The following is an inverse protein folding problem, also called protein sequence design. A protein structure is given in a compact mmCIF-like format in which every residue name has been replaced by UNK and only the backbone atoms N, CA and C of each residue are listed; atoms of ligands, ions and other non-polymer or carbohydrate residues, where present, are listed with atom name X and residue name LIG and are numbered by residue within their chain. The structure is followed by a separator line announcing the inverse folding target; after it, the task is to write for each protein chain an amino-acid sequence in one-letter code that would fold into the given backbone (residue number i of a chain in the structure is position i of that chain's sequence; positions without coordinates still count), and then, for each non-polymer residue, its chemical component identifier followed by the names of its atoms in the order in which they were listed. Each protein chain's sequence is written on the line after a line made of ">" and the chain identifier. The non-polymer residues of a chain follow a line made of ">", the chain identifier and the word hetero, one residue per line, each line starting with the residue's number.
data_IF_661008730518
#
_entry.id   IF_661008730518
#
_cell.length_a   1.000
_cell.length_b   1.000
_cell.length_c   1.000
_cell.angle_alpha   90.00
_cell.angle_beta   90.00
_cell.angle_gamma   90.00
#
_symmetry.space_group_name_H-M   'P 1'
#
loop_
_entity.id
_entity.type
_entity.pdbx_description
1 polymer ?
#
# COMPACT_ATOMS: atom_id res chain seq x y z
N UNK A 1 -3.90 8.85 -5.57
CA UNK A 1 -4.75 8.94 -3.92
C UNK A 1 -4.54 10.30 -3.78
N UNK A 2 -3.28 10.74 -3.26
CA UNK A 2 -3.05 12.22 -2.69
C UNK A 2 -3.58 13.52 -3.41
N UNK A 3 -3.06 13.23 -5.18
CA UNK A 3 -3.39 14.33 -5.65
C UNK A 3 -5.04 14.46 -5.98
N UNK A 4 -5.35 13.02 -6.23
CA UNK A 4 -6.73 13.29 -6.36
C UNK A 4 -7.78 13.41 -5.09
N UNK A 5 -7.79 13.31 -3.71
CA UNK A 5 -7.98 13.89 -2.86
C UNK A 5 -7.66 15.49 -2.80
N UNK A 6 -6.75 16.01 -3.01
CA UNK A 6 -6.29 17.52 -2.43
C UNK A 6 -7.33 18.43 -4.24
N UNK A 7 -7.31 17.94 -5.12
CA UNK A 7 -8.20 18.42 -6.51
C UNK A 7 -9.71 18.53 -6.34
N UNK A 8 -10.18 17.75 -5.15
CA UNK A 8 -11.71 16.86 -5.15
C UNK A 8 -12.03 16.06 -5.94
N UNK A 9 -11.28 15.75 -7.09
CA UNK A 9 -11.61 14.50 -7.86
C UNK A 9 -11.69 12.93 -7.11
N UNK A 10 -12.60 13.37 -6.73
CA UNK A 10 -13.21 11.79 -6.10
C UNK A 10 -14.65 11.52 -5.71
N UNK A 11 -15.35 10.46 -5.95
CA UNK A 11 -16.85 10.59 -5.78
C UNK A 11 -17.15 11.12 -4.46
N UNK A 12 -18.90 11.58 -4.47
CA UNK A 12 -19.22 12.70 -3.37
C UNK A 12 -18.90 11.66 -2.20
N UNK A 13 -19.51 10.69 -1.95
CA UNK A 13 -19.22 9.37 -0.52
C UNK A 13 -18.22 9.37 -0.36
N UNK A 14 -16.95 9.10 -1.05
CA UNK A 14 -15.91 8.87 -0.69
C UNK A 14 -14.85 10.12 -0.17
N UNK A 15 -15.33 11.48 -0.69
CA UNK A 15 -14.99 12.18 -0.17
C UNK A 15 -15.43 12.91 0.97
N UNK A 16 -16.40 12.85 1.06
CA UNK A 16 -16.96 13.24 2.35
C UNK A 16 -16.69 12.59 3.72
N UNK A 17 -16.59 11.15 3.51
CA UNK A 17 -16.37 9.93 4.06
C UNK A 17 -14.91 10.36 4.79
N UNK A 18 -14.11 10.78 4.02
CA UNK A 18 -13.04 11.39 4.16
C UNK A 18 -12.62 12.86 5.03
N UNK A 19 -13.40 13.89 4.33
CA UNK A 19 -13.75 14.77 5.49
C UNK A 19 -14.43 14.06 6.93
N UNK A 20 -14.77 13.55 6.94
CA UNK A 20 -15.78 13.07 8.11
C UNK A 20 -14.73 12.91 9.32
N UNK A 21 -14.04 11.41 8.66
CA UNK A 21 -12.91 11.27 9.13
C UNK A 21 -11.89 11.68 9.33
N UNK A 22 -11.46 12.27 8.80
CA UNK A 22 -10.29 13.65 9.30
C UNK A 22 -10.65 14.56 10.47
N UNK A 23 -11.89 14.66 10.44
CA UNK A 23 -12.98 15.31 11.23
C UNK A 23 -12.87 15.05 13.04
N UNK A 24 -13.31 13.84 12.57
CA UNK A 24 -13.36 13.14 14.08
C UNK A 24 -12.30 12.26 14.76
N UNK A 25 -11.21 11.95 13.48
CA UNK A 25 -10.32 10.89 13.60
C UNK A 25 -8.69 11.36 13.95
N UNK A 26 -8.10 12.20 14.72
CA UNK A 26 -6.74 13.10 15.23
C UNK A 26 -5.70 11.93 14.03
N UNK A 27 -5.98 10.28 14.44
CA UNK A 27 -5.03 9.68 14.11
C UNK A 27 -5.01 10.15 12.29
N UNK A 28 -6.20 9.87 11.68
CA UNK A 28 -6.17 9.69 10.39
C UNK A 28 -6.08 10.76 9.97
N UNK A 29 -6.28 11.92 10.57
CA UNK A 29 -5.25 13.17 9.73
C UNK A 29 -4.32 13.43 9.87
N UNK A 30 -3.50 12.43 11.16
CA UNK A 30 -1.39 12.83 10.90
C UNK A 30 -1.24 11.44 9.88
N UNK A 31 -2.35 10.69 9.62
CA UNK A 31 -1.84 9.48 8.78
C UNK A 31 -1.88 10.29 7.01
N UNK A 32 -2.94 11.10 6.93
CA UNK A 32 -3.51 11.97 5.82
C UNK A 32 -1.80 12.70 5.54
N UNK A 33 -1.88 13.48 6.46
CA UNK A 33 -0.24 14.07 6.58
C UNK A 33 0.71 13.92 5.94
N UNK A 34 1.39 12.42 6.78
CA UNK A 34 2.45 11.39 6.35
C UNK A 34 2.35 10.94 4.82
N UNK A 35 1.01 11.00 4.54
CA UNK A 35 1.01 10.05 3.17
C UNK A 35 1.21 11.37 2.16
N UNK A 36 0.56 12.53 2.23
CA UNK A 36 1.58 13.64 1.35
C UNK A 36 3.31 14.12 1.61
N UNK A 37 3.53 13.46 2.55
CA UNK A 37 5.13 14.10 2.64
C UNK A 37 5.62 12.98 2.36
N UNK A 38 4.60 11.88 2.11
CA UNK A 38 5.30 10.38 1.59
C UNK A 38 5.43 10.41 -0.20
N UNK A 39 4.19 11.08 -0.58
CA UNK A 39 3.81 11.04 -2.05
C UNK A 39 5.00 12.47 -2.68
N UNK A 40 5.21 13.64 -1.89
CA UNK A 40 6.12 14.42 -1.94
C UNK A 40 7.64 14.20 -2.20
N UNK A 41 7.97 12.78 -1.89
CA UNK A 41 9.19 11.85 -1.78
C UNK A 41 9.24 11.40 -3.26
N UNK A 42 9.98 11.38 -4.12
CA UNK A 42 10.29 10.23 -5.60
C UNK A 42 10.87 9.33 -4.63
N UNK A 43 10.17 8.33 -3.72
CA UNK A 43 10.22 7.25 -3.50
C UNK A 43 10.07 5.99 -4.87
N UNK A 44 10.91 5.25 -4.70
CA UNK A 44 11.68 4.58 -5.64
C UNK A 44 12.02 3.16 -4.92
N UNK A 45 11.61 1.89 -5.45
CA UNK A 45 11.92 0.73 -5.11
C UNK A 45 13.20 0.28 -5.42
N UNK A 46 13.47 -0.39 -4.61
CA UNK A 46 15.47 -0.62 -4.21
C UNK A 46 15.25 -1.68 -5.74
N UNK A 47 14.67 -2.11 -5.65
CA UNK A 47 15.15 -3.51 -7.85
C UNK A 47 15.80 -4.69 -6.72
N UNK A 48 16.39 -4.99 -7.92
CA UNK A 48 17.33 -6.31 -8.02
C UNK A 48 18.36 -6.19 -6.73
N UNK A 49 18.57 -7.06 -5.95
CA UNK A 49 19.94 -7.27 -5.30
C UNK A 49 19.78 -8.38 -4.39
N UNK A 50 20.90 -8.94 -3.86
CA UNK A 50 21.45 -9.89 -3.12
C UNK A 50 20.78 -9.77 -1.54
N UNK A 51 19.99 -11.09 -1.25
CA UNK A 51 19.33 -11.46 0.11
C UNK A 51 19.99 -12.16 0.78
N UNK A 52 20.53 -11.89 1.94
CA UNK A 52 21.88 -12.99 2.17
C UNK A 52 20.79 -13.87 2.71
N UNK A 53 19.66 -13.62 4.08
CA UNK A 53 19.35 -14.26 5.30
C UNK A 53 17.46 -13.76 4.68
N UNK A 54 16.91 -14.82 5.05
CA UNK A 54 15.69 -14.24 5.04
C UNK A 54 15.03 -14.41 6.70
N UNK A 55 14.71 -13.64 7.20
CA UNK A 55 13.99 -13.28 8.90
C UNK A 55 13.08 -14.06 9.24
N UNK A 56 11.70 -13.23 8.12
CA UNK A 56 10.56 -14.07 8.54
C UNK A 56 9.84 -13.99 7.14
N UNK A 57 8.68 -14.90 6.93
CA UNK A 57 7.66 -14.45 6.01
C UNK A 57 6.63 -13.61 6.54
N UNK A 58 6.39 -12.28 5.93
CA UNK A 58 5.54 -11.00 6.04
C UNK A 58 3.97 -11.62 5.91
N UNK A 59 3.49 -12.44 4.62
CA UNK A 59 2.78 -12.76 3.64
C UNK A 59 2.81 -14.16 3.08
N UNK A 60 2.48 -14.27 1.88
CA UNK A 60 2.81 -15.68 1.11
C UNK A 60 3.81 -14.66 0.04
N UNK A 61 3.57 -13.70 0.03
CA UNK A 61 4.30 -13.22 -1.36
C UNK A 61 5.31 -12.38 -1.05
N UNK A 62 5.54 -11.64 0.26
CA UNK A 62 6.22 -10.90 0.90
C UNK A 62 6.86 -11.67 2.28
N UNK A 63 8.71 -11.21 1.89
CA UNK A 63 9.87 -11.28 3.32
C UNK A 63 10.25 -10.32 3.93
N UNK A 64 10.79 -10.46 5.04
CA UNK A 64 11.41 -9.65 5.61
C UNK A 64 12.96 -10.14 5.92
N UNK A 65 13.76 -9.58 5.35
CA UNK A 65 15.30 -10.15 4.82
C UNK A 65 16.41 -9.34 5.22
N UNK A 66 17.28 -9.58 5.44
CA UNK A 66 18.63 -9.05 5.23
C UNK A 66 19.33 -9.19 3.81
N UNK A 67 19.42 -8.17 3.40
CA UNK A 67 20.60 -7.81 2.20
C UNK A 67 21.74 -8.12 2.38
N UNK A 68 23.01 -8.11 1.22
CA UNK A 68 23.92 -8.40 1.53
C UNK A 68 25.06 -7.28 2.14
N UNK A 69 24.31 -5.92 2.30
CA UNK A 69 24.92 -4.99 3.28
C UNK A 69 24.43 -5.45 5.23
N UNK A 70 23.71 -6.22 5.11
CA UNK A 70 23.35 -6.72 6.61
C UNK A 70 21.71 -5.70 7.05
N UNK A 71 20.82 -4.62 6.18
CA UNK A 71 20.03 -3.94 5.87
C UNK A 71 18.56 -5.08 6.21
N UNK A 72 17.61 -4.73 7.36
CA UNK A 72 16.66 -5.18 6.84
C UNK A 72 15.69 -4.21 5.87
N UNK A 73 15.34 -5.40 4.79
CA UNK A 73 14.50 -5.50 3.66
C UNK A 73 13.22 -5.83 3.18
N UNK A 74 11.83 -5.66 2.56
CA UNK A 74 11.14 -6.18 2.50
C UNK A 74 11.63 -6.88 0.90
N UNK A 75 10.99 -7.93 0.59
CA UNK A 75 11.93 -8.49 -0.56
C UNK A 75 10.38 -9.89 -1.26
N UNK A 76 10.17 -9.40 -2.38
CA UNK A 76 9.33 -10.67 -3.13
C UNK A 76 9.65 -12.06 -2.81
N UNK A 77 8.85 -12.73 -2.62
CA UNK A 77 9.00 -13.87 -2.46
C UNK A 77 9.35 -14.84 -3.51
N UNK A 78 8.87 -14.51 -4.59
CA UNK A 78 8.43 -15.01 -5.72
C UNK A 78 10.16 -14.76 -6.72
N UNK A 79 10.32 -13.91 -6.99
CA UNK A 79 11.85 -12.87 -7.83
C UNK A 79 13.02 -13.23 -7.18
N UNK A 80 12.50 -12.53 -5.64
CA UNK A 80 13.64 -11.64 -5.29
C UNK A 80 13.59 -10.16 -5.64
N UNK A 81 12.73 -8.94 -5.84
CA UNK A 81 12.47 -7.84 -5.91
C UNK A 81 12.49 -7.34 -4.89
N UNK A 82 13.54 -6.50 -4.75
CA UNK A 82 14.03 -5.60 -3.17
C UNK A 82 12.61 -4.34 -3.43
N UNK A 83 11.48 -4.67 -2.02
CA UNK A 83 11.05 -3.42 -2.26
C UNK A 83 11.68 -2.20 -1.22
N UNK A 84 12.03 -1.96 -0.58
CA UNK A 84 12.71 -0.64 0.45
C UNK A 84 12.98 -1.74 1.44
N UNK A 85 13.56 -0.27 2.72
CA UNK A 85 13.13 -0.68 4.13
C UNK A 85 12.46 -1.46 4.60
N UNK A 86 12.58 -2.33 5.49
CA UNK A 86 11.84 -3.33 6.22
C UNK A 86 11.02 -2.28 7.18
N UNK A 87 10.96 -1.11 7.74
CA UNK A 87 10.31 -0.19 8.55
C UNK A 87 9.19 0.71 7.71
N UNK A 88 9.21 0.35 6.05
CA UNK A 88 8.26 1.12 5.54
C UNK A 88 7.42 0.03 4.80
N UNK A 89 6.39 0.03 4.73
CA UNK A 89 5.23 -0.59 4.12
C UNK A 89 5.70 -0.58 2.40
N UNK A 90 5.85 -1.93 2.15
CA UNK A 90 6.09 -2.47 0.82
C UNK A 90 5.10 -1.80 -0.23
N UNK A 91 3.92 -1.61 0.31
CA UNK A 91 3.22 -1.20 -0.25
C UNK A 91 3.25 0.13 -1.18
N UNK A 92 4.01 0.98 -0.50
CA UNK A 92 4.74 2.15 -0.71
C UNK A 92 5.57 2.26 -2.46
N UNK A 93 5.83 0.97 -2.50
CA UNK A 93 7.27 0.58 -3.36
C UNK A 93 6.61 -0.24 -4.53
N UNK A 94 5.21 -0.23 -4.44
CA UNK A 94 4.45 -1.58 -5.29
C UNK A 94 3.72 -0.88 -6.59
N UNK A 95 3.62 -1.59 -7.56
CA UNK A 95 2.78 -1.03 -8.70
C UNK A 95 1.49 -0.90 -7.90
N UNK A 96 0.39 -0.28 -8.11
CA UNK A 96 -0.80 0.02 -8.10
C UNK A 96 -2.07 0.02 -8.65
N UNK A 97 -3.01 -0.88 -8.85
CA UNK A 97 -4.15 -0.99 -9.54
C UNK A 97 -5.27 -0.64 -8.59
N UNK A 98 -6.44 0.56 -9.18
CA UNK A 98 -7.30 0.73 -8.41
C UNK A 98 -8.49 0.12 -9.35
N UNK A 99 -8.99 -1.51 -9.17
CA UNK A 99 -10.00 -2.10 -9.96
C UNK A 99 -11.10 -1.93 -9.69
N UNK A 100 -12.41 -1.50 -10.81
CA UNK A 100 -13.83 -1.48 -10.28
C UNK A 100 -14.18 -3.27 -10.20
N UNK A 101 -14.92 -3.07 -8.61
CA UNK A 101 -15.40 -4.66 -8.19
C UNK A 101 -16.00 -5.23 -9.19
N UNK A 102 -16.51 -4.30 -9.91
CA UNK A 102 -17.85 -4.93 -11.16
C UNK A 102 -16.83 -6.29 -12.12
N UNK A 103 -15.52 -5.72 -12.41
CA UNK A 103 -14.96 -6.67 -12.98
C UNK A 103 -14.55 -8.16 -12.59
N UNK A 104 -14.27 -7.97 -10.98
CA UNK A 104 -14.26 -9.38 -10.36
C UNK A 104 -15.44 -10.08 -9.74
N UNK A 105 -16.25 -9.41 -9.35
CA UNK A 105 -17.33 -9.54 -8.05
C UNK A 105 -18.25 -9.98 -9.81
N UNK A 106 -19.37 -11.69 -9.29
CA UNK A 106 -20.21 -11.38 -10.18
C UNK A 106 -21.57 -10.11 -9.90
N UNK A 107 -21.87 -10.29 -10.98
CA UNK A 107 -22.74 -9.04 -11.39
C UNK A 107 -24.37 -8.91 -10.39
N UNK A 108 -24.20 -7.45 -10.02
CA UNK A 108 -25.20 -7.10 -8.99
C UNK A 108 -24.58 -8.25 -7.43
N UNK A 109 -23.30 -8.98 -7.36
CA UNK A 109 -22.69 -8.69 -5.62
C UNK A 109 -21.29 -7.92 -5.80
N UNK A 110 -20.94 -7.11 -6.63
CA UNK A 110 -20.30 -5.78 -6.39
C UNK A 110 -20.32 -4.84 -5.73
N UNK A 111 -19.40 -3.94 -4.74
CA UNK A 111 -19.89 -2.93 -4.55
C UNK A 111 -20.02 -1.90 -5.22
N UNK A 112 -21.01 -0.67 -4.97
CA UNK A 112 -21.03 0.46 -5.76
C UNK A 112 -19.33 0.81 -5.46
N UNK A 113 -18.70 1.28 -6.60
CA UNK A 113 -17.22 1.59 -7.06
C UNK A 113 -17.43 3.35 -6.47
N UNK A 114 -18.79 3.96 -6.23
CA UNK A 114 -18.71 5.13 -5.93
C UNK A 114 -17.81 4.89 -4.19
N UNK A 115 -18.25 3.62 -3.61
CA UNK A 115 -18.00 3.40 -2.52
C UNK A 115 -16.93 2.51 -1.99
N UNK A 116 -16.56 1.76 -2.85
CA UNK A 116 -15.37 0.67 -2.52
C UNK A 116 -14.49 0.36 -3.77
N UNK A 117 -13.53 0.45 -3.92
CA UNK A 117 -12.52 -0.15 -5.23
C UNK A 117 -11.65 -1.37 -4.83
N UNK A 118 -10.98 -1.97 -5.36
CA UNK A 118 -10.07 -2.66 -4.74
C UNK A 118 -8.60 -2.48 -5.07
N UNK A 119 -8.00 -1.65 -4.60
CA UNK A 119 -6.46 -1.61 -4.64
C UNK A 119 -5.82 -2.50 -4.30
N UNK A 120 -5.36 -2.90 -5.54
CA UNK A 120 -4.04 -4.10 -5.63
C UNK A 120 -2.78 -3.72 -5.62
N UNK A 121 -1.67 -4.28 -5.21
CA UNK A 121 -0.53 -4.43 -5.26
C UNK A 121 0.03 -5.09 -5.80
N UNK A 122 0.86 -4.74 -6.89
CA UNK A 122 2.23 -5.76 -7.17
C UNK A 122 3.20 -5.48 -7.06
N UNK A 123 3.83 -6.80 -7.15
CA UNK A 123 5.34 -6.89 -7.40
C UNK A 123 5.99 -6.45 -9.13
N UNK A 124 6.80 -4.71 -8.82
CA UNK A 124 7.40 -4.71 -9.92
C UNK A 124 8.61 -5.56 -10.62
N UNK A 125 9.20 -5.94 -9.85
CA UNK A 125 9.94 -7.25 -10.98
C UNK A 125 8.96 -8.44 -11.68
N UNK A 126 8.09 -8.95 -11.23
CA UNK A 126 7.38 -10.12 -11.44
C UNK A 126 6.00 -9.90 -11.62
N UNK A 127 4.91 -8.85 -11.30
CA UNK A 127 3.69 -8.47 -11.33
C UNK A 127 2.93 -9.31 -10.45
N UNK A 128 3.76 -10.21 -9.57
CA UNK A 128 2.31 -11.04 -8.31
C UNK A 128 1.72 -10.11 -7.43
N UNK A 129 0.55 -10.18 -7.76
CA UNK A 129 -0.38 -9.71 -6.61
C UNK A 129 -0.11 -9.87 -5.46
N UNK A 130 0.57 -9.06 -4.64
CA UNK A 130 1.25 -9.45 -3.10
C UNK A 130 -0.14 -8.80 -1.98
N UNK A 131 -0.90 -8.05 -2.21
CA UNK A 131 -1.81 -7.40 -1.34
C UNK A 131 -3.13 -6.80 -2.02
N UNK A 132 -4.19 -7.00 -1.59
CA UNK A 132 -5.07 -5.97 -2.19
C UNK A 132 -5.86 -5.32 -0.44
N UNK A 133 -6.17 -4.08 -0.81
CA UNK A 133 -6.99 -3.40 0.40
C UNK A 133 -8.32 -2.90 -0.40
N UNK A 134 -10.05 -3.76 0.29
CA UNK A 134 -10.81 -3.16 -0.23
C UNK A 134 -11.25 -1.75 0.56
N UNK A 135 -11.19 -0.28 -0.04
CA UNK A 135 -11.05 1.09 0.66
C UNK A 135 -12.01 1.84 -0.21
N UNK A 136 -12.89 2.93 0.25
CA UNK A 136 -13.42 3.78 -0.62
C UNK A 136 -12.31 4.89 -1.47
N UNK A 137 -12.47 4.93 -2.39
CA UNK A 137 -11.54 5.74 -3.42
C UNK A 137 -11.17 6.57 -2.91
N UNK A 138 -9.56 6.99 -2.74
CA UNK A 138 -8.62 8.07 -2.81
C UNK A 138 -8.54 7.86 -0.93
N UNK A 139 -8.53 6.70 -0.49
CA UNK A 139 -8.54 6.41 1.08
C UNK A 139 -6.82 6.60 1.07
N UNK A 140 -6.14 6.43 2.42
CA UNK A 140 -4.50 6.43 2.14
C UNK A 140 -4.78 4.72 2.29
N UNK A 141 -3.26 4.71 1.70
CA UNK A 141 -2.78 2.96 1.84
C UNK A 141 -2.71 3.27 3.34
N UNK A 142 -3.17 1.81 3.86
CA UNK A 142 -3.23 0.40 4.89
C UNK A 142 -1.95 0.52 5.09
N UNK A 143 -1.58 0.08 6.35
CA UNK A 143 0.20 0.13 6.44
C UNK A 143 -0.67 -1.33 6.76
N UNK A 144 0.59 -2.31 7.02
CA UNK A 144 0.36 -3.86 7.42
C UNK A 144 1.20 -3.91 8.98
N UNK A 145 -0.28 -4.22 9.54
CA UNK A 145 0.55 -4.31 11.39
C UNK A 145 1.77 -4.56 11.20
N UNK A 146 2.45 -5.69 11.03
CA UNK A 146 3.46 -6.03 11.38
C UNK A 146 5.14 -4.75 11.09
N UNK A 147 4.48 -4.20 9.84
CA UNK A 147 5.70 -3.39 9.47
C UNK A 147 5.26 -1.98 10.51
N UNK A 148 4.20 -1.84 10.95
CA UNK A 148 3.75 -0.49 11.46
C UNK A 148 4.42 -0.14 12.69
N UNK A 149 4.04 -1.97 13.43
CA UNK A 149 5.12 -2.11 15.00
C UNK A 149 6.63 -2.06 14.47
N UNK A 150 7.31 -2.14 13.48
CA UNK A 150 8.59 -2.55 13.28
C UNK A 150 9.37 -1.02 13.05
N UNK A 151 8.41 -0.10 12.45
CA UNK A 151 8.55 1.37 12.44
C UNK A 151 8.83 1.75 13.76
N UNK A 152 8.42 1.39 14.99
CA UNK A 152 8.65 1.82 15.97
C UNK A 152 9.55 1.53 16.78
N UNK A 153 10.26 1.00 16.56
CA UNK A 153 11.59 0.26 16.74
C UNK A 153 12.53 0.54 16.43
#
# INVERSE_FOLDING_TARGET
>A
MVAARKAGNLPAPALELVKETEWFSAEFHRQLQQEEQLAAKDLKPVGKGEIREVLFKLTPYVNVALDSTGKKVTVCSECGFIYGPAGEDFKLYSLVYERDPDEVYPKHLAPDKEWAVLLEFYCPGCGRQTEVDQTPPGMPIVPHAIIAELAQK
#
